data_IF_199411223207
#
_entry.id   IF_199411223207
#
_cell.length_a   1.000
_cell.length_b   1.000
_cell.length_c   1.000
_cell.angle_alpha   90.00
_cell.angle_beta   90.00
_cell.angle_gamma   90.00
#
_symmetry.space_group_name_H-M   'P 1'
#
loop_
_entity.id
_entity.type
_entity.pdbx_description
1 polymer ?
#
# COMPACT_ATOMS: atom_id res chain seq x y z
N UNK A 1 -22.43 -23.62 -1.27
CA UNK A 1 -20.92 -23.62 -1.64
C UNK A 1 -20.62 -22.27 -1.46
N UNK A 2 -20.10 -22.25 0.10
CA UNK A 2 -19.91 -20.67 0.75
C UNK A 2 -18.72 -20.56 0.88
N UNK A 3 -17.85 -21.10 0.55
CA UNK A 3 -16.50 -21.34 1.71
C UNK A 3 -15.33 -19.78 0.59
N UNK A 4 -15.24 -19.99 -0.52
CA UNK A 4 -14.76 -19.13 -1.67
C UNK A 4 -15.33 -17.39 -1.17
N UNK A 5 -16.06 -16.72 -0.84
CA UNK A 5 -16.49 -15.71 -0.07
C UNK A 5 -15.91 -14.92 0.82
N UNK A 6 -15.65 -15.77 1.25
CA UNK A 6 -15.28 -15.58 3.03
C UNK A 6 -13.88 -15.12 2.34
N UNK A 7 -12.71 -15.89 1.61
CA UNK A 7 -11.18 -15.62 1.81
C UNK A 7 -11.46 -14.35 0.79
N UNK A 8 -12.15 -13.79 -0.36
CA UNK A 8 -12.17 -13.25 -0.81
C UNK A 8 -12.04 -11.61 -0.17
N UNK A 9 -13.01 -11.74 0.75
CA UNK A 9 -13.09 -10.67 1.24
C UNK A 9 -12.27 -10.83 2.83
N UNK A 10 -11.52 -11.41 3.03
CA UNK A 10 -10.40 -11.25 3.87
C UNK A 10 -9.10 -10.77 2.68
N UNK A 11 -9.13 -11.01 2.18
CA UNK A 11 -8.13 -10.32 1.09
C UNK A 11 -8.45 -8.83 0.42
N UNK A 12 -10.02 -8.88 0.53
CA UNK A 12 -10.21 -7.04 -0.07
C UNK A 12 -9.93 -6.19 1.20
N UNK A 13 -10.31 -6.99 2.45
CA UNK A 13 -10.59 -5.70 3.98
C UNK A 13 -8.87 -5.77 4.08
N UNK A 14 -7.73 -6.53 3.52
CA UNK A 14 -6.18 -6.48 4.04
C UNK A 14 -5.78 -5.34 2.72
N UNK A 15 -6.31 -5.45 1.30
CA UNK A 15 -5.91 -4.65 0.52
C UNK A 15 -6.43 -3.16 0.80
N UNK A 16 -7.40 -3.20 1.42
CA UNK A 16 -7.94 -1.63 1.52
C UNK A 16 -7.11 -1.04 3.05
N UNK A 17 -6.63 -1.92 3.88
CA UNK A 17 -6.08 -1.55 4.94
C UNK A 17 -4.69 -1.15 4.39
N UNK A 18 -3.76 -2.10 3.70
CA UNK A 18 -2.48 -1.88 2.96
C UNK A 18 -2.66 -0.47 2.06
N UNK A 19 -3.60 0.30 1.19
CA UNK A 19 -4.09 1.29 0.57
C UNK A 19 -4.25 2.50 1.44
N UNK A 20 -4.73 1.84 2.54
CA UNK A 20 -4.69 3.45 3.77
C UNK A 20 -3.27 3.50 4.12
N UNK A 21 -2.63 2.30 4.20
CA UNK A 21 -1.53 2.60 5.10
C UNK A 21 -0.61 3.21 4.02
N UNK A 22 -1.00 2.63 2.58
CA UNK A 22 0.26 3.41 1.75
C UNK A 22 -0.15 5.01 1.48
N UNK A 23 -1.47 5.55 1.66
CA UNK A 23 -1.64 6.48 1.36
C UNK A 23 -1.23 7.89 2.75
N UNK A 24 -1.29 7.04 3.54
CA UNK A 24 -1.11 7.83 5.22
C UNK A 24 0.46 8.22 4.84
N UNK A 25 0.85 7.16 4.40
CA UNK A 25 3.05 7.32 4.13
C UNK A 25 3.08 8.33 3.11
N UNK A 26 1.71 8.46 2.05
CA UNK A 26 2.15 9.24 1.18
C UNK A 26 2.31 10.59 1.51
N UNK A 27 1.46 11.31 2.40
CA UNK A 27 0.68 12.52 3.21
C UNK A 27 2.55 12.47 3.90
N UNK A 28 2.68 11.71 4.65
CA UNK A 28 3.86 11.87 5.35
C UNK A 28 5.10 12.21 4.37
N UNK A 29 5.36 11.85 3.55
CA UNK A 29 6.37 11.91 2.61
C UNK A 29 6.15 13.46 1.84
N UNK A 30 4.72 13.88 1.94
CA UNK A 30 4.85 15.18 1.14
C UNK A 30 4.52 16.17 2.50
N UNK A 31 4.12 15.78 3.47
CA UNK A 31 4.39 16.77 4.33
C UNK A 31 6.02 17.82 4.89
N UNK A 32 6.88 16.18 4.80
CA UNK A 32 8.06 16.39 4.64
C UNK A 32 9.39 16.95 3.99
N UNK A 33 8.62 16.75 2.62
CA UNK A 33 8.80 17.72 1.61
C UNK A 33 8.26 19.21 1.48
N UNK A 34 7.03 19.24 1.68
CA UNK A 34 7.05 20.55 2.56
C UNK A 34 7.34 21.57 3.22
N UNK A 35 8.19 21.26 4.31
CA UNK A 35 8.36 21.35 5.33
C UNK A 35 9.79 21.56 5.59
N UNK A 36 10.87 21.90 4.16
CA UNK A 36 12.12 22.49 3.65
C UNK A 36 13.05 21.35 4.73
N UNK A 37 12.74 20.84 5.55
CA UNK A 37 14.07 19.99 5.97
C UNK A 37 13.51 18.87 5.55
N UNK A 38 14.52 19.04 3.87
CA UNK A 38 14.63 17.53 3.47
C UNK A 38 15.65 16.88 4.46
N UNK A 39 14.85 15.65 5.10
CA UNK A 39 15.63 14.72 6.15
C UNK A 39 15.57 13.55 5.03
N UNK A 40 17.13 13.81 3.95
CA UNK A 40 17.16 12.24 2.60
C UNK A 40 16.70 11.40 3.62
N UNK A 41 17.35 11.11 4.90
CA UNK A 41 17.10 10.06 5.38
C UNK A 41 15.99 9.21 5.16
N UNK A 42 15.07 10.16 5.92
CA UNK A 42 13.72 9.92 6.03
C UNK A 42 12.70 9.32 5.01
N UNK A 43 13.29 10.39 3.99
CA UNK A 43 12.61 10.02 2.56
C UNK A 43 12.87 8.89 2.23
N UNK A 44 14.06 8.55 2.18
CA UNK A 44 14.42 7.46 1.85
C UNK A 44 13.80 6.04 2.03
N UNK A 45 13.66 6.32 3.80
CA UNK A 45 12.78 5.01 4.53
C UNK A 45 11.70 5.01 4.10
N UNK A 46 10.88 6.00 4.13
CA UNK A 46 9.78 6.49 3.81
C UNK A 46 9.44 5.61 2.12
N UNK A 47 10.18 5.91 1.19
CA UNK A 47 10.10 5.67 0.23
C UNK A 47 10.31 3.80 -0.23
N UNK A 48 11.08 3.62 0.89
CA UNK A 48 11.32 1.92 0.69
C UNK A 48 10.51 1.46 1.29
N UNK A 49 9.81 1.81 2.19
CA UNK A 49 8.21 1.73 2.98
C UNK A 49 7.17 1.62 1.51
N UNK A 50 7.07 2.68 1.32
CA UNK A 50 6.36 3.08 0.23
C UNK A 50 6.33 1.75 -1.26
N UNK A 51 7.41 1.79 -1.34
CA UNK A 51 7.76 0.88 -2.87
C UNK A 51 7.36 -1.07 -2.05
N UNK A 52 7.19 -1.27 -0.66
CA UNK A 52 7.26 -2.71 0.05
C UNK A 52 5.75 -2.66 0.31
N UNK A 53 5.07 -1.26 0.45
CA UNK A 53 3.23 -1.70 0.64
C UNK A 53 2.73 -1.59 -0.78
N UNK A 54 3.45 -1.24 -1.84
CA UNK A 54 3.03 -1.89 -3.45
C UNK A 54 2.66 -2.50 -3.97
N UNK A 55 4.15 -3.37 -3.37
CA UNK A 55 4.45 -4.56 -3.70
C UNK A 55 3.55 -5.57 -3.26
N UNK A 56 3.26 -5.30 -1.70
CA UNK A 56 2.01 -6.30 -1.08
C UNK A 56 0.94 -5.82 -1.15
N UNK A 57 0.31 -4.72 -2.26
CA UNK A 57 -0.80 -4.13 -2.60
C UNK A 57 -0.68 -5.60 -4.18
N UNK A 58 -0.07 -5.36 -4.75
CA UNK A 58 0.45 -5.95 -5.81
C UNK A 58 0.08 -7.38 -6.11
N UNK A 59 0.76 -8.16 -4.63
CA UNK A 59 0.41 -9.68 -4.80
C UNK A 59 -0.45 -9.77 -3.94
N UNK A 60 -1.86 -8.96 -2.79
CA UNK A 60 -3.02 -9.39 -2.77
C UNK A 60 -3.92 -9.09 -4.01
N UNK A 61 -3.48 -7.86 -4.44
CA UNK A 61 -4.43 -7.54 -5.71
C UNK A 61 -4.69 -8.93 -6.74
N UNK A 62 -3.04 -9.11 -6.87
CA UNK A 62 -3.04 -10.83 -8.13
C UNK A 62 -3.57 -11.59 -7.02
N UNK A 63 -4.13 -12.16 -6.14
CA UNK A 63 -5.01 -13.09 -5.71
C UNK A 63 -6.27 -12.54 -6.06
N UNK A 64 -6.68 -11.42 -5.63
CA UNK A 64 -7.96 -11.11 -5.68
C UNK A 64 -8.77 -11.32 -7.35
N UNK A 65 -7.87 -10.30 -7.74
CA UNK A 65 -8.53 -10.26 -9.44
C UNK A 65 -6.76 -10.48 -10.77
N UNK A 66 -6.70 -11.24 -11.09
CA UNK A 66 -5.50 -11.28 -11.73
C UNK A 66 -5.56 -9.99 -12.94
N UNK A 67 -5.83 -8.77 -13.25
CA UNK A 67 -6.88 -8.39 -13.89
C UNK A 67 -6.59 -6.79 -13.66
N UNK A 68 -6.20 -6.63 -13.09
CA UNK A 68 -6.44 -4.48 -12.78
C UNK A 68 -4.87 -3.64 -12.66
N UNK A 69 -3.72 -4.39 -13.29
CA UNK A 69 -2.63 -3.19 -13.15
C UNK A 69 -2.46 -3.75 -14.38
N UNK A 70 -2.71 -2.97 -15.32
CA UNK A 70 -2.92 -2.51 -16.80
C UNK A 70 -2.47 -1.16 -16.87
#
# INVERSE_FOLDING_TARGET
>A
MDGESLDQAGLRARLDALHEAHQALNTEVDALSENGVVDQLKIARLKKEKLRLKDEIQKVSDQITPDIIA
#
